data_IF_495275873092
#
_entry.id   IF_495275873092
#
_cell.length_a   1.000
_cell.length_b   1.000
_cell.length_c   1.000
_cell.angle_alpha   90.00
_cell.angle_beta   90.00
_cell.angle_gamma   90.00
#
_symmetry.space_group_name_H-M   'P 1'
#
loop_
_entity.id
_entity.type
_entity.pdbx_description
1 polymer ?
#
# COMPACT_ATOMS: atom_id res chain seq x y z
N UNK A 1 -17.00 -4.45 -16.67
CA UNK A 1 -16.88 -6.04 -15.91
C UNK A 1 -16.63 -5.13 -14.32
N UNK A 2 -16.35 -4.24 -14.02
CA UNK A 2 -16.65 -3.41 -12.72
C UNK A 2 -17.73 -2.38 -12.40
N UNK A 3 -18.04 -2.11 -13.82
CA UNK A 3 -19.58 -1.36 -13.73
C UNK A 3 -21.03 -2.04 -13.66
N UNK A 4 -21.08 -2.15 -11.80
CA UNK A 4 -22.40 -2.58 -11.33
C UNK A 4 -21.73 -3.64 -10.07
N UNK A 5 -20.63 -3.15 -9.96
CA UNK A 5 -20.07 -3.86 -8.41
C UNK A 5 -19.71 -2.58 -7.83
N UNK A 6 -20.52 -2.61 -6.35
CA UNK A 6 -20.79 -1.77 -5.34
C UNK A 6 -20.32 -2.47 -3.61
N UNK A 7 -19.81 -1.66 -3.57
CA UNK A 7 -19.23 -2.27 -1.91
C UNK A 7 -19.78 -1.51 -0.66
N UNK A 8 -20.07 -1.81 0.27
CA UNK A 8 -20.93 -1.06 1.42
C UNK A 8 -20.37 -1.69 2.59
N UNK A 9 -20.25 -0.89 3.74
CA UNK A 9 -19.96 -1.06 4.75
C UNK A 9 -20.96 -2.31 5.18
N UNK A 10 -20.33 -3.38 5.83
CA UNK A 10 -21.17 -4.56 6.72
C UNK A 10 -20.91 -4.32 8.28
N UNK A 11 -19.64 -3.54 8.78
CA UNK A 11 -19.31 -3.31 10.17
C UNK A 11 -18.60 -4.22 10.71
N UNK A 12 -18.03 -5.24 9.77
CA UNK A 12 -17.15 -5.97 9.50
C UNK A 12 -15.48 -5.30 10.21
N UNK A 13 -15.18 -5.75 10.80
CA UNK A 13 -13.55 -4.72 11.18
C UNK A 13 -12.76 -5.62 11.72
N UNK A 14 -11.17 -5.61 11.08
CA UNK A 14 -10.83 -6.02 11.59
C UNK A 14 -10.09 -5.93 13.05
N UNK A 15 -9.95 -6.73 13.96
CA UNK A 15 -9.06 -6.38 15.26
C UNK A 15 -7.69 -5.90 15.23
N UNK A 16 -7.62 -4.79 15.81
CA UNK A 16 -6.52 -4.05 16.12
C UNK A 16 -5.09 -4.74 16.63
N UNK A 17 -5.20 -5.89 17.32
CA UNK A 17 -4.48 -7.08 17.97
C UNK A 17 -4.10 -7.93 16.87
N UNK A 18 -4.61 -7.94 15.15
CA UNK A 18 -3.34 -8.51 14.43
C UNK A 18 -2.20 -7.84 14.15
N UNK A 19 -2.09 -6.39 14.00
CA UNK A 19 -1.19 -5.78 13.39
C UNK A 19 -0.32 -5.79 14.85
N UNK A 20 -0.72 -5.98 16.39
CA UNK A 20 -0.11 -5.73 17.32
C UNK A 20 0.96 -6.89 17.68
N UNK A 21 -0.11 -8.41 17.12
CA UNK A 21 0.20 -9.74 16.89
C UNK A 21 1.98 -9.63 15.60
N UNK A 22 1.27 -9.01 14.76
CA UNK A 22 2.47 -9.13 13.77
C UNK A 22 3.54 -8.39 14.00
N UNK A 23 3.45 -7.33 14.95
CA UNK A 23 4.86 -6.40 15.11
C UNK A 23 5.66 -7.42 16.54
N UNK A 24 4.79 -7.84 17.23
CA UNK A 24 5.50 -8.83 17.84
C UNK A 24 5.68 -10.46 17.62
N UNK A 25 5.36 -10.85 16.54
CA UNK A 25 5.26 -12.26 16.07
C UNK A 25 6.20 -12.36 14.88
N UNK A 26 6.13 -11.15 14.29
CA UNK A 26 7.27 -11.09 13.11
C UNK A 26 6.58 -11.23 12.01
N UNK A 27 7.28 -11.34 10.37
CA UNK A 27 6.85 -12.57 9.57
C UNK A 27 7.67 -13.37 9.41
N UNK A 28 7.77 -14.72 9.29
CA UNK A 28 8.85 -16.13 8.67
C UNK A 28 8.74 -15.72 7.47
N UNK A 29 10.22 -14.90 6.91
CA UNK A 29 10.91 -15.09 5.56
C UNK A 29 12.14 -15.30 5.38
N UNK A 30 12.10 -15.58 4.19
CA UNK A 30 13.81 -15.57 3.58
C UNK A 30 14.15 -14.27 2.38
N UNK A 31 15.57 -14.01 3.26
CA UNK A 31 16.33 -12.90 2.65
C UNK A 31 16.24 -12.98 1.26
N UNK A 32 15.96 -12.33 0.32
CA UNK A 32 16.64 -12.35 -0.93
C UNK A 32 16.79 -10.57 -1.32
N UNK A 33 16.93 -10.39 -2.77
CA UNK A 33 17.31 -8.95 -3.53
C UNK A 33 15.93 -7.82 -3.37
N UNK A 34 14.74 -8.44 -3.07
CA UNK A 34 13.54 -7.06 -2.56
C UNK A 34 13.64 -7.13 -0.88
N UNK A 35 14.12 -7.75 -0.19
CA UNK A 35 14.41 -7.73 1.60
C UNK A 35 14.51 -6.47 1.60
N UNK A 36 13.72 -5.31 2.21
CA UNK A 36 14.61 -3.88 2.86
C UNK A 36 14.75 -4.06 4.18
N UNK A 37 15.61 -3.71 4.39
CA UNK A 37 16.39 -3.18 5.39
C UNK A 37 15.55 -1.57 5.90
N UNK A 38 15.67 -1.68 7.46
CA UNK A 38 14.73 -0.29 7.97
C UNK A 38 15.53 0.20 8.41
N UNK A 39 15.76 1.54 8.34
CA UNK A 39 16.61 2.32 8.87
C UNK A 39 15.90 3.20 9.67
N UNK A 40 14.56 3.71 9.73
CA UNK A 40 13.46 4.46 10.18
C UNK A 40 12.47 3.66 10.85
N UNK A 41 13.16 2.87 11.34
CA UNK A 41 11.53 2.06 12.88
C UNK A 41 10.78 2.44 13.33
N UNK A 42 10.95 4.06 13.75
CA UNK A 42 9.83 5.11 14.52
C UNK A 42 8.72 5.35 13.05
N UNK A 43 8.94 5.20 11.95
CA UNK A 43 8.22 5.01 10.82
C UNK A 43 7.27 4.09 10.22
N UNK A 44 7.74 2.78 11.31
CA UNK A 44 6.96 1.61 10.55
C UNK A 44 6.78 0.96 11.97
N UNK A 45 5.89 -0.33 11.37
CA UNK A 45 5.57 -1.53 12.94
C UNK A 45 6.86 -2.68 12.44
N UNK A 46 8.08 -2.40 11.62
CA UNK A 46 8.97 -3.83 11.59
C UNK A 46 9.90 -3.13 12.05
N UNK A 47 10.76 -3.72 13.02
CA UNK A 47 11.88 -3.27 13.43
C UNK A 47 13.50 -3.44 12.45
N UNK A 48 13.56 -4.47 11.81
CA UNK A 48 14.71 -5.07 11.23
C UNK A 48 14.17 -4.82 9.50
N UNK A 49 13.64 -5.45 9.10
CA UNK A 49 12.94 -5.99 7.84
C UNK A 49 11.56 -6.02 7.76
N UNK A 50 11.48 -5.43 6.23
CA UNK A 50 10.39 -5.92 5.50
C UNK A 50 10.66 -6.70 4.31
N UNK A 51 9.80 -7.88 3.94
CA UNK A 51 9.62 -8.51 3.39
C UNK A 51 9.16 -8.31 1.72
N UNK A 52 9.45 -7.88 0.69
CA UNK A 52 8.89 -7.36 -0.13
C UNK A 52 8.91 -8.05 -2.08
N UNK A 53 8.33 -8.41 -2.52
CA UNK A 53 7.87 -9.10 -3.80
C UNK A 53 8.61 -8.85 -5.20
N UNK A 54 9.02 -7.14 -4.88
CA UNK A 54 9.74 -6.63 -5.94
C UNK A 54 10.40 -5.60 -5.92
N UNK A 55 11.18 -4.88 -7.00
CA UNK A 55 12.20 -4.35 -6.74
C UNK A 55 11.64 -2.53 -6.86
N UNK A 56 10.13 -2.66 -7.49
CA UNK A 56 9.19 -1.25 -7.44
C UNK A 56 8.78 -0.93 -5.80
N UNK A 57 8.17 -2.55 -5.01
CA UNK A 57 8.28 -2.26 -3.15
C UNK A 57 9.45 -1.88 -2.82
N UNK A 58 10.42 -2.41 -3.39
CA UNK A 58 12.02 -1.87 -2.16
C UNK A 58 12.54 -0.04 -2.53
N UNK A 59 12.13 -0.08 -3.77
CA UNK A 59 12.39 1.24 -4.26
C UNK A 59 11.56 2.24 -3.34
N UNK A 60 9.85 2.06 -3.28
CA UNK A 60 8.65 2.41 -2.59
C UNK A 60 9.43 2.65 -0.95
N UNK A 61 9.26 1.58 -0.75
CA UNK A 61 10.15 1.49 0.88
C UNK A 61 10.84 3.04 1.07
N UNK A 62 12.01 2.54 0.46
CA UNK A 62 13.22 3.31 0.59
C UNK A 62 12.76 4.90 0.39
N UNK A 63 12.08 5.05 -0.44
CA UNK A 63 11.06 6.52 -0.45
C UNK A 63 10.39 6.58 0.84
N UNK A 64 9.62 5.87 1.01
CA UNK A 64 8.58 6.12 2.44
C UNK A 64 9.79 6.77 3.43
N UNK A 65 11.36 5.61 3.52
CA UNK A 65 12.16 6.47 4.56
C UNK A 65 12.63 8.34 4.25
N UNK A 66 13.14 8.22 2.69
CA UNK A 66 13.85 9.93 2.47
C UNK A 66 12.80 10.39 3.03
N UNK A 67 11.46 10.78 2.67
CA UNK A 67 10.44 11.67 2.41
C UNK A 67 10.00 12.10 4.32
N UNK A 68 10.90 12.81 4.69
CA UNK A 68 10.50 12.84 6.18
C UNK A 68 9.80 13.70 6.59
N UNK A 69 8.61 13.18 7.71
CA UNK A 69 8.03 13.63 8.43
C UNK A 69 7.67 15.20 8.49
N UNK A 70 8.45 15.69 8.84
CA UNK A 70 8.91 17.43 9.34
C UNK A 70 8.53 18.33 8.00
N UNK A 71 8.80 17.55 6.68
CA UNK A 71 8.16 18.48 5.80
C UNK A 71 6.67 18.13 5.72
N UNK A 72 6.07 19.18 4.78
CA UNK A 72 4.57 18.90 4.08
C UNK A 72 4.75 18.15 2.92
N UNK A 73 3.80 17.00 2.99
CA UNK A 73 3.91 16.39 2.40
C UNK A 73 4.90 14.91 2.45
N UNK A 74 5.75 14.52 3.34
CA UNK A 74 6.47 13.72 4.23
C UNK A 74 5.51 12.45 4.66
N UNK A 75 6.20 11.35 4.41
CA UNK A 75 5.85 10.23 5.31
C UNK A 75 5.87 10.00 6.68
N UNK A 76 4.96 10.15 7.54
CA UNK A 76 4.37 9.65 8.88
C UNK A 76 4.68 8.34 9.35
N UNK A 77 4.14 7.53 8.65
CA UNK A 77 4.30 6.19 9.23
C UNK A 77 3.94 5.40 7.55
N UNK A 78 4.25 4.38 7.33
CA UNK A 78 4.39 3.13 6.20
C UNK A 78 4.64 1.74 7.10
N UNK A 79 3.53 0.69 6.18
CA UNK A 79 3.94 -0.66 6.20
C UNK A 79 3.22 -1.38 5.21
N UNK A 80 4.11 -2.42 5.12
CA UNK A 80 3.45 -3.59 3.83
C UNK A 80 2.75 -3.87 4.43
N UNK A 81 0.99 -3.90 3.93
CA UNK A 81 -0.09 -5.01 4.45
C UNK A 81 0.29 -6.16 4.37
N UNK A 82 -0.03 -7.15 5.11
CA UNK A 82 0.37 -8.23 5.42
C UNK A 82 -0.43 -9.36 4.84
N UNK A 83 -0.08 -10.42 4.43
CA UNK A 83 -0.72 -11.26 3.82
C UNK A 83 -2.33 -11.52 3.83
N UNK A 84 -2.40 -11.81 5.39
CA UNK A 84 -3.33 -12.34 5.77
C UNK A 84 -4.61 -11.11 5.36
N UNK A 85 -4.27 -9.63 5.14
CA UNK A 85 -5.24 -8.54 5.03
C UNK A 85 -5.82 -8.80 3.23
N UNK A 86 -7.20 -9.57 3.60
CA UNK A 86 -7.51 -9.60 1.77
C UNK A 86 -8.99 -8.60 1.98
N UNK A 87 -9.22 -8.11 0.43
CA UNK A 87 -10.42 -7.61 -0.46
C UNK A 87 -11.06 -8.83 -0.92
N UNK A 88 -12.17 -8.89 -0.35
CA UNK A 88 -13.13 -10.16 -1.73
C UNK A 88 -13.53 -9.33 -2.97
N UNK A 89 -13.21 -10.01 -3.96
CA UNK A 89 -13.78 -9.79 -5.28
C UNK A 89 -14.33 -10.56 -6.23
N UNK A 90 -14.79 -10.71 -7.19
CA UNK A 90 -15.65 -11.35 -7.96
C UNK A 90 -14.26 -12.24 -8.51
N UNK A 91 -13.29 -12.26 -8.79
CA UNK A 91 -12.05 -12.55 -9.26
C UNK A 91 -11.08 -13.06 -8.34
N UNK A 92 -11.95 -13.22 -7.10
CA UNK A 92 -10.47 -13.98 -6.19
C UNK A 92 -10.11 -12.58 -5.15
N UNK A 93 -9.53 -12.60 -3.88
CA UNK A 93 -9.47 -12.06 -2.99
C UNK A 93 -8.06 -11.48 -4.07
N UNK A 94 -7.99 -9.79 -3.34
CA UNK A 94 -7.21 -8.98 -3.77
C UNK A 94 -5.97 -8.59 -2.18
N UNK A 95 -5.14 -8.15 -2.45
CA UNK A 95 -4.15 -7.55 -1.18
C UNK A 95 -3.60 -6.42 -2.00
N UNK A 96 -4.20 -5.49 -1.71
CA UNK A 96 -3.39 -4.37 -1.69
C UNK A 96 -2.11 -3.70 -0.94
N UNK A 97 -1.02 -3.17 -1.81
CA UNK A 97 0.36 -3.46 -1.22
C UNK A 97 0.77 -2.35 -0.09
N UNK A 98 0.09 -1.52 0.24
CA UNK A 98 0.75 -0.40 1.68
C UNK A 98 0.16 0.34 1.87
N UNK A 99 0.02 1.11 3.50
CA UNK A 99 -0.55 1.43 4.05
C UNK A 99 0.41 2.62 4.35
N UNK A 100 0.10 3.74 4.10
CA UNK A 100 0.90 4.80 4.26
C UNK A 100 0.44 6.08 4.56
N UNK A 101 0.59 7.00 5.50
CA UNK A 101 0.26 8.16 6.59
C UNK A 101 0.97 9.01 5.73
N UNK A 102 0.59 10.57 5.17
CA UNK A 102 1.37 11.75 5.11
C UNK A 102 1.15 12.70 5.89
N UNK A 103 2.28 13.74 6.15
CA UNK A 103 2.04 14.75 6.88
C UNK A 103 1.01 15.46 6.18
N UNK A 104 0.10 15.84 6.18
CA UNK A 104 -0.42 17.42 5.52
C UNK A 104 -1.51 17.79 6.54
N UNK A 105 -1.42 18.80 7.25
CA UNK A 105 -2.37 19.54 8.44
C UNK A 105 -2.09 18.89 9.97
N UNK A 106 -3.39 18.10 9.33
CA UNK A 106 -3.55 16.82 10.47
C UNK A 106 -3.22 15.12 10.05
N UNK A 107 -2.77 15.07 8.65
CA UNK A 107 -2.67 13.66 8.30
C UNK A 107 -3.71 12.98 7.10
N UNK A 108 -2.96 12.54 5.99
CA UNK A 108 -3.88 12.33 5.01
C UNK A 108 -3.43 10.48 4.80
N UNK A 109 -4.37 9.73 4.71
CA UNK A 109 -4.27 8.06 4.36
C UNK A 109 -3.98 7.55 3.30
N UNK A 110 -3.61 6.81 3.02
CA UNK A 110 -3.13 6.12 1.61
C UNK A 110 -3.26 4.33 1.82
N UNK A 111 -4.27 3.55 0.60
CA UNK A 111 -3.78 2.84 0.50
C UNK A 111 -2.99 3.10 -1.00
N UNK A 112 -1.59 2.67 -1.43
CA UNK A 112 -0.95 2.58 -2.33
C UNK A 112 -0.43 1.38 -2.79
N UNK A 113 -1.16 1.25 -4.30
CA UNK A 113 -0.82 0.06 -4.70
C UNK A 113 0.31 -0.15 -6.01
N UNK A 114 1.20 -0.85 -5.87
CA UNK A 114 2.89 -0.29 -6.70
C UNK A 114 2.38 -0.94 -7.73
N UNK A 115 2.97 -0.70 -8.85
CA UNK A 115 3.17 -1.06 -9.98
C UNK A 115 3.93 -0.58 -10.82
N UNK A 116 4.29 -1.51 -11.39
CA UNK A 116 5.45 -0.99 -12.75
C UNK A 116 5.56 -1.70 -13.66
N UNK A 117 5.22 -0.48 -15.20
CA UNK A 117 4.31 -0.30 -16.18
C UNK A 117 5.41 -0.09 -16.91
N UNK A 118 6.71 -0.48 -16.84
CA UNK A 118 7.53 -0.06 -17.62
C UNK A 118 8.47 1.30 -18.49
N UNK A 119 7.16 2.21 -17.55
CA UNK A 119 7.76 3.75 -18.57
C UNK A 119 8.29 4.61 -17.80
N UNK A 120 9.48 3.91 -16.89
CA UNK A 120 10.46 4.68 -15.98
C UNK A 120 9.47 5.17 -14.36
N UNK A 121 10.15 5.39 -13.13
CA UNK A 121 9.41 5.87 -12.29
C UNK A 121 8.63 6.99 -12.48
N UNK A 122 9.25 8.15 -12.86
CA UNK A 122 8.77 9.12 -13.40
C UNK A 122 7.37 9.40 -14.11
N UNK A 123 6.89 8.41 -14.81
CA UNK A 123 5.75 8.26 -15.39
C UNK A 123 4.77 8.10 -15.36
N UNK A 124 4.82 7.39 -14.01
CA UNK A 124 3.77 6.66 -13.10
C UNK A 124 3.29 5.10 -13.83
N UNK A 125 2.21 4.96 -13.53
CA UNK A 125 1.42 3.85 -13.83
C UNK A 125 0.61 3.87 -15.22
N UNK A 126 0.70 3.10 -15.87
CA UNK A 126 0.20 2.86 -17.16
C UNK A 126 -1.21 1.81 -16.96
N UNK A 127 -2.06 1.72 -17.42
CA UNK A 127 -3.07 0.66 -16.40
C UNK A 127 -3.27 -0.07 -18.18
N UNK A 128 -3.02 0.13 -19.09
CA UNK A 128 -3.00 -0.29 -20.13
C UNK A 128 -2.11 -1.51 -20.69
N UNK A 129 -0.80 -1.45 -19.74
CA UNK A 129 0.15 -2.46 -19.61
C UNK A 129 -0.22 -3.70 -18.18
N UNK A 130 -1.14 -3.09 -17.39
CA UNK A 130 -1.37 -4.21 -16.45
C UNK A 130 -1.88 -5.68 -17.14
N UNK A 131 -1.60 -6.69 -16.70
CA UNK A 131 -2.20 -7.68 -17.00
C UNK A 131 -4.09 -7.26 -16.42
N UNK A 132 -5.04 -7.94 -17.50
CA UNK A 132 -6.59 -8.15 -17.54
C UNK A 132 -7.26 -8.27 -15.99
N UNK A 133 -6.96 -9.25 -15.15
CA UNK A 133 -7.18 -9.67 -14.23
C UNK A 133 -6.56 -8.94 -13.24
N UNK A 134 -5.26 -8.71 -13.08
CA UNK A 134 -4.54 -7.16 -12.38
C UNK A 134 -5.66 -6.54 -12.16
N UNK A 135 -5.53 -5.62 -13.30
CA UNK A 135 -6.47 -4.47 -13.26
C UNK A 135 -7.82 -4.42 -13.17
N UNK A 136 -8.43 -5.47 -12.79
CA UNK A 136 -9.77 -5.56 -12.68
C UNK A 136 -9.73 -5.46 -11.24
N UNK A 137 -9.11 -6.41 -10.43
CA UNK A 137 -8.69 -6.25 -9.59
C UNK A 137 -8.53 -4.97 -8.44
N UNK A 138 -7.68 -4.07 -9.17
CA UNK A 138 -7.05 -3.34 -8.74
C UNK A 138 -8.44 -1.96 -8.99
N UNK A 139 -9.47 -2.32 -9.79
CA UNK A 139 -10.32 -1.49 -9.62
C UNK A 139 -11.37 -1.90 -9.23
N UNK A 140 -11.61 -2.79 -8.92
CA UNK A 140 -12.43 -3.79 -7.30
C UNK A 140 -11.88 -2.72 -5.90
N UNK A 141 -10.35 -2.76 -6.11
CA UNK A 141 -10.07 -2.24 -4.65
C UNK A 141 -10.04 -0.89 -4.76
N UNK A 142 -10.55 -0.02 -5.97
CA UNK A 142 -10.43 1.36 -5.45
C UNK A 142 -12.07 1.65 -5.50
N UNK A 143 -13.06 0.71 -5.93
CA UNK A 143 -14.41 0.70 -5.43
C UNK A 143 -14.56 0.70 -4.09
N UNK A 144 -13.92 -0.34 -3.56
CA UNK A 144 -14.06 -0.83 -2.40
C UNK A 144 -13.31 0.17 -1.35
N UNK A 145 -12.85 1.18 -1.58
CA UNK A 145 -11.67 1.87 -0.43
C UNK A 145 -12.65 3.11 -0.78
N UNK A 146 -12.96 3.60 -2.32
CA UNK A 146 -13.80 4.51 -2.39
C UNK A 146 -15.30 4.98 -1.27
N UNK A 147 -15.85 3.43 -0.85
CA UNK A 147 -16.57 3.73 0.38
C UNK A 147 -16.31 3.52 1.57
N UNK A 148 -15.18 4.29 1.51
CA UNK A 148 -14.51 4.41 3.38
C UNK A 148 -14.16 5.85 3.23
N UNK A 149 -14.89 6.32 4.03
CA UNK A 149 -14.16 8.09 4.27
C UNK A 149 -13.15 8.28 4.82
N UNK A 150 -12.25 9.11 4.51
CA UNK A 150 -11.07 10.02 5.13
C UNK A 150 -9.92 9.02 4.55
N UNK A 151 -10.10 7.76 3.58
CA UNK A 151 -8.70 6.94 3.20
C UNK A 151 -8.68 7.25 1.47
N UNK A 152 -7.45 7.46 1.41
CA UNK A 152 -7.37 7.52 -0.58
C UNK A 152 -6.94 6.50 -1.19
N UNK A 153 -7.28 5.62 -1.76
CA UNK A 153 -6.77 4.43 -2.89
C UNK A 153 -5.92 5.12 -4.17
N UNK A 154 -4.78 4.42 -3.80
CA UNK A 154 -3.64 5.26 -5.51
C UNK A 154 -3.02 4.13 -5.61
N UNK A 155 -3.00 3.53 -7.09
CA UNK A 155 -1.61 3.42 -7.80
C UNK A 155 -0.21 3.75 -8.12
N UNK A 156 0.26 3.32 -7.59
CA UNK A 156 1.91 4.29 -8.28
C UNK A 156 2.57 3.53 -8.06
N UNK A 157 3.91 4.02 -8.86
CA UNK A 157 5.35 3.54 -8.76
C UNK A 157 6.29 3.99 -7.48
N UNK A 158 5.57 5.32 -6.73
CA UNK A 158 6.73 5.82 -6.24
C UNK A 158 5.62 6.58 -4.81
N UNK A 159 6.28 7.41 -3.75
CA UNK A 159 5.92 7.82 -2.93
C UNK A 159 5.15 9.28 -3.51
N UNK A 160 5.90 10.01 -4.42
CA UNK A 160 5.29 11.12 -5.32
C UNK A 160 4.21 11.36 -5.86
N UNK A 161 3.88 10.11 -6.28
CA UNK A 161 2.22 9.41 -6.89
C UNK A 161 1.37 9.85 -5.87
N UNK A 162 1.45 9.75 -4.59
CA UNK A 162 0.61 10.05 -3.57
C UNK A 162 0.45 11.38 -3.05
N UNK A 163 -0.33 12.23 -4.25
CA UNK A 163 -0.93 13.66 -4.82
C UNK A 163 -1.70 13.92 -3.65
N UNK A 164 -1.84 15.05 -2.90
CA UNK A 164 -2.75 15.38 -2.34
C UNK A 164 -3.93 16.36 -3.01
N UNK A 165 -4.60 16.19 -4.25
CA UNK A 165 -5.25 17.36 -5.17
C UNK A 165 -6.79 18.01 -3.88
#
# INVERSE_FOLDING_TARGET
MTAGIEYEQTGEVYDQKLLTDMEREGIEFYENDFTFEVGKPQKTICENYIPLDSGTEKAFAQNCEDYDAKNEGGVAFYFKLPGWFKIPTPLGNYNPDWAVVKQVQDKVYFVAETKNTGKGIQAGVDAGKLRENERLKIECGKQHFAALDGLKYRETDSVSGLEIK
#
